data_IF_896503548523
#
_entry.id   IF_896503548523
#
_cell.length_a   1.000
_cell.length_b   1.000
_cell.length_c   1.000
_cell.angle_alpha   90.00
_cell.angle_beta   90.00
_cell.angle_gamma   90.00
#
_symmetry.space_group_name_H-M   'P 1'
#
loop_
_entity.id
_entity.type
_entity.pdbx_description
1 polymer ?
#
# COMPACT_ATOMS: atom_id res chain seq x y z
N UNK A 1 -0.73 10.02 -14.41
CA UNK A 1 -0.31 10.65 -12.74
C UNK A 1 -1.20 11.32 -12.31
N UNK A 2 -1.60 10.55 -10.58
CA UNK A 2 -2.35 10.58 -10.05
C UNK A 2 -2.57 12.05 -8.70
N UNK A 3 -3.96 12.50 -9.56
CA UNK A 3 -4.14 13.62 -9.14
C UNK A 3 -4.41 13.88 -7.44
N UNK A 4 -4.16 14.33 -6.51
CA UNK A 4 -4.16 14.70 -4.96
C UNK A 4 -6.19 15.15 -4.94
N UNK A 5 -6.58 15.98 -5.84
CA UNK A 5 -8.26 15.90 -6.08
C UNK A 5 -8.80 14.27 -5.92
N UNK A 6 -8.36 13.55 -6.34
CA UNK A 6 -9.15 12.48 -6.91
C UNK A 6 -9.00 11.21 -5.36
N UNK A 7 -8.06 12.01 -4.07
CA UNK A 7 -7.94 11.46 -2.65
C UNK A 7 -9.27 11.22 -2.11
N UNK A 8 -9.14 10.45 -1.67
CA UNK A 8 -10.67 9.96 -0.34
C UNK A 8 -9.87 10.74 0.34
N UNK A 9 -10.74 11.68 1.63
CA UNK A 9 -10.89 11.65 2.93
C UNK A 9 -10.36 10.80 4.38
N UNK A 10 -9.80 11.37 4.91
CA UNK A 10 -9.47 10.49 6.29
C UNK A 10 -10.47 9.94 7.10
N UNK A 11 -11.73 10.29 7.07
CA UNK A 11 -12.99 9.89 7.40
C UNK A 11 -13.68 8.49 6.48
N UNK A 12 -13.21 8.66 4.92
CA UNK A 12 -13.42 7.69 4.61
C UNK A 12 -12.62 6.53 4.74
N UNK A 13 -11.31 7.12 4.23
CA UNK A 13 -9.81 5.71 4.73
C UNK A 13 -10.38 4.76 5.99
N UNK A 14 -10.62 5.69 6.81
CA UNK A 14 -11.07 5.08 8.14
C UNK A 14 -12.43 4.14 8.36
N UNK A 15 -12.63 3.73 7.07
CA UNK A 15 -14.17 2.70 6.47
C UNK A 15 -13.52 1.86 5.43
N UNK A 16 -13.40 2.51 4.56
CA UNK A 16 -13.19 1.53 2.98
C UNK A 16 -11.96 1.83 2.75
N UNK A 17 -11.39 0.72 1.93
CA UNK A 17 -10.16 1.27 0.79
C UNK A 17 -10.34 1.81 -0.53
N UNK A 18 -9.28 2.66 -0.90
CA UNK A 18 -9.67 3.42 -2.06
C UNK A 18 -8.89 2.40 -3.10
N UNK A 19 -9.15 2.44 -4.28
CA UNK A 19 -8.51 1.38 -5.20
C UNK A 19 -9.11 2.51 -6.14
N UNK A 20 -7.59 2.36 -7.28
CA UNK A 20 -7.56 3.08 -8.48
C UNK A 20 -6.78 2.39 -9.42
N UNK A 21 -6.47 3.00 -10.94
CA UNK A 21 -5.64 2.37 -12.13
C UNK A 21 -5.45 3.77 -12.68
N UNK A 22 -4.14 3.36 -13.43
CA UNK A 22 -3.32 4.43 -13.84
C UNK A 22 -2.55 3.75 -15.02
N UNK A 23 -2.74 3.87 -16.55
CA UNK A 23 -1.95 3.22 -17.20
C UNK A 23 -1.34 2.11 -17.15
N UNK A 24 -1.74 0.92 -16.76
CA UNK A 24 -1.34 -0.37 -16.45
C UNK A 24 -0.98 -0.45 -15.45
N UNK A 25 -0.73 0.55 -14.29
CA UNK A 25 -1.05 0.42 -12.76
C UNK A 25 -2.23 0.18 -12.24
N UNK A 26 -2.71 -0.42 -11.23
CA UNK A 26 -3.70 -0.66 -10.16
C UNK A 26 -2.82 -0.42 -8.85
N UNK A 27 -3.71 0.22 -8.28
CA UNK A 27 -3.61 1.07 -6.79
C UNK A 27 -4.32 0.85 -5.84
N UNK A 28 -4.01 0.66 -4.39
CA UNK A 28 -5.17 1.23 -3.37
C UNK A 28 -4.46 2.11 -2.19
N UNK A 29 -5.24 2.41 -1.40
CA UNK A 29 -4.69 3.09 -0.15
C UNK A 29 -5.85 2.43 1.15
N UNK A 30 -5.58 2.13 1.86
CA UNK A 30 -6.13 1.15 3.28
C UNK A 30 -5.42 1.42 4.64
N UNK A 31 -6.39 1.38 5.59
CA UNK A 31 -5.88 1.34 6.80
C UNK A 31 -5.39 0.33 7.31
N UNK A 32 -4.20 0.53 8.33
CA UNK A 32 -3.42 -0.63 8.70
C UNK A 32 -3.18 -0.75 9.85
N UNK A 33 -3.55 -1.51 10.84
CA UNK A 33 -3.17 -1.78 12.06
C UNK A 33 -1.69 -2.56 12.86
N UNK A 34 -1.21 -1.49 13.37
CA UNK A 34 0.27 -2.44 13.59
C UNK A 34 0.65 -1.97 15.39
N UNK A 35 1.09 -3.52 15.80
CA UNK A 35 1.27 -3.25 17.08
C UNK A 35 2.83 -3.34 17.41
N UNK A 36 3.16 -2.12 17.83
CA UNK A 36 4.55 -1.97 18.51
C UNK A 36 5.00 -2.09 19.80
N UNK A 37 5.98 -2.79 20.22
CA UNK A 37 6.40 -3.32 21.26
C UNK A 37 7.30 -1.94 22.07
N UNK A 38 7.17 -1.27 23.07
CA UNK A 38 8.11 -0.31 23.48
C UNK A 38 9.13 -1.05 24.00
N UNK A 39 10.21 -0.92 24.40
CA UNK A 39 11.34 -1.11 25.11
C UNK A 39 11.07 -0.20 25.69
N UNK A 40 10.96 -1.07 27.66
CA UNK A 40 11.38 -0.18 28.85
C UNK A 40 12.80 0.12 29.29
N UNK A 41 12.73 1.67 28.14
CA UNK A 41 14.36 2.15 28.46
C UNK A 41 14.82 2.28 30.07
N UNK A 42 13.79 2.24 30.69
CA UNK A 42 14.55 2.58 32.25
C UNK A 42 14.69 1.24 33.13
N UNK A 43 15.82 0.50 32.40
CA UNK A 43 16.51 -0.12 33.16
C UNK A 43 17.56 0.42 34.08
N UNK A 44 17.18 1.13 35.56
CA UNK A 44 17.96 1.05 36.58
C UNK A 44 16.51 0.76 37.73
N UNK A 45 17.07 -0.38 38.15
CA UNK A 45 16.81 -1.08 39.19
C UNK A 45 15.41 -0.67 39.80
N UNK A 46 14.69 -1.54 39.79
CA UNK A 46 14.17 -2.39 40.99
C UNK A 46 13.38 -3.48 40.22
N UNK A 47 13.32 -4.84 41.11
CA UNK A 47 12.57 -6.52 39.90
C UNK A 47 11.21 -6.37 40.06
N UNK A 48 10.85 -6.04 39.08
CA UNK A 48 9.09 -6.05 38.59
C UNK A 48 9.13 -5.97 37.11
N UNK A 49 8.62 -7.78 37.21
CA UNK A 49 8.45 -7.99 35.71
C UNK A 49 7.24 -7.32 35.04
N UNK A 50 7.17 -6.18 34.16
CA UNK A 50 6.31 -5.04 33.81
C UNK A 50 6.69 -5.61 32.81
N UNK A 51 5.26 -6.04 31.91
CA UNK A 51 5.30 -7.02 30.57
C UNK A 51 5.65 -5.94 29.93
N UNK A 52 6.31 -6.02 28.60
CA UNK A 52 6.18 -5.04 27.25
C UNK A 52 5.23 -4.27 27.16
N UNK A 53 5.06 -2.74 26.91
CA UNK A 53 3.86 -1.63 26.40
C UNK A 53 3.84 -2.00 25.15
N UNK A 54 2.30 -2.69 24.65
CA UNK A 54 1.97 -3.14 23.58
C UNK A 54 1.13 -1.73 23.38
N UNK A 55 1.59 -0.81 22.20
CA UNK A 55 0.97 0.48 21.54
C UNK A 55 -0.02 -0.10 20.55
N UNK A 56 -0.84 0.06 20.17
CA UNK A 56 -1.71 -0.02 18.66
C UNK A 56 -1.40 0.96 17.90
N UNK A 57 -1.00 1.35 16.39
CA UNK A 57 -0.55 2.38 15.74
C UNK A 57 -1.07 2.60 14.92
N UNK A 58 -1.89 2.97 14.04
CA UNK A 58 -2.64 3.00 12.62
C UNK A 58 -1.78 3.76 11.68
N UNK A 59 -2.25 3.31 10.95
CA UNK A 59 -1.17 3.72 9.33
C UNK A 59 -1.99 3.66 8.29
N UNK A 60 -1.17 4.33 7.29
CA UNK A 60 -2.18 4.28 5.81
C UNK A 60 -0.93 3.24 5.02
N UNK A 61 -1.47 2.02 4.09
CA UNK A 61 -0.81 1.64 3.19
C UNK A 61 -0.92 1.47 1.86
N UNK A 62 -0.12 2.11 1.27
CA UNK A 62 -0.59 2.64 -0.48
C UNK A 62 0.40 1.12 -0.48
N UNK A 63 -0.23 0.69 -1.74
CA UNK A 63 -0.42 -0.64 -2.80
C UNK A 63 -0.32 -0.42 -3.80
N UNK A 64 0.67 -1.00 -4.63
CA UNK A 64 0.35 -0.69 -6.44
C UNK A 64 0.91 -2.06 -6.68
N UNK A 65 -0.11 -2.49 -7.79
CA UNK A 65 0.86 -3.89 -8.61
C UNK A 65 0.36 -3.54 -10.52
N UNK A 66 0.64 -4.49 -10.89
CA UNK A 66 0.66 -4.22 -12.66
C UNK A 66 -0.74 -5.13 -12.75
N UNK A 67 -1.67 -4.10 -13.47
CA UNK A 67 -2.81 -4.55 -14.29
C UNK A 67 -2.45 -6.39 -15.01
N UNK A 68 -3.41 -6.44 -15.67
CA UNK A 68 -4.59 -5.97 -16.32
C UNK A 68 -6.06 -6.03 -14.83
N UNK A 69 -5.42 -7.44 -14.02
CA UNK A 69 -5.89 -7.71 -12.90
C UNK A 69 -6.80 -6.43 -11.75
N UNK A 70 -7.77 -6.78 -11.36
CA UNK A 70 -8.11 -5.89 -9.78
C UNK A 70 -7.23 -6.17 -8.69
N UNK A 71 -7.12 -5.59 -7.93
CA UNK A 71 -6.12 -5.31 -6.86
C UNK A 71 -6.38 -6.56 -5.36
N UNK A 72 -7.81 -7.00 -6.15
CA UNK A 72 -8.40 -8.67 -5.15
C UNK A 72 -7.77 -9.88 -5.99
N UNK A 73 -7.33 -9.36 -7.49
CA UNK A 73 -7.08 -10.70 -8.00
C UNK A 73 -5.87 -10.99 -8.35
N UNK A 74 -4.81 -9.61 -7.75
CA UNK A 74 -3.46 -10.21 -8.41
C UNK A 74 -2.53 -10.95 -7.22
N UNK A 75 -1.67 -11.15 -7.68
CA UNK A 75 -1.25 -12.52 -6.45
C UNK A 75 -0.40 -10.94 -5.89
N UNK A 76 -0.12 -11.38 -4.41
CA UNK A 76 0.40 -10.74 -3.53
C UNK A 76 1.90 -10.17 -3.40
N UNK A 77 2.53 -11.34 -4.23
CA UNK A 77 3.62 -11.12 -4.54
C UNK A 77 4.48 -10.03 -5.49
N UNK A 78 3.44 -9.87 -6.46
CA UNK A 78 3.39 -8.70 -7.06
C UNK A 78 2.95 -7.29 -6.94
N UNK A 79 2.88 -7.10 -5.43
CA UNK A 79 2.40 -5.49 -5.03
C UNK A 79 3.99 -5.03 -4.31
N UNK A 80 4.12 -3.81 -4.75
CA UNK A 80 4.95 -2.81 -4.09
C UNK A 80 4.18 -2.36 -2.96
N UNK A 81 4.53 -2.57 -2.15
CA UNK A 81 3.60 -1.68 -0.54
C UNK A 81 4.63 -0.47 -0.34
N UNK A 82 4.07 0.51 0.69
CA UNK A 82 4.58 1.62 1.53
C UNK A 82 3.76 1.52 2.24
N UNK A 83 4.39 2.64 3.61
CA UNK A 83 3.18 2.62 4.57
C UNK A 83 3.67 3.83 5.07
N UNK A 84 2.58 4.79 5.30
CA UNK A 84 2.68 6.41 5.66
C UNK A 84 1.87 6.84 7.05
N UNK A 85 2.11 7.88 7.96
CA UNK A 85 1.18 8.16 8.70
C UNK A 85 -0.41 7.93 8.47
N UNK A 86 -1.43 8.26 9.45
CA UNK A 86 -2.91 8.04 8.68
C UNK A 86 -3.53 9.68 9.49
N UNK A 87 -2.72 10.60 8.44
CA UNK A 87 -3.52 11.68 8.00
C UNK A 87 -3.16 12.25 7.00
N UNK A 88 -3.39 14.06 6.63
CA UNK A 88 -3.75 14.07 5.55
C UNK A 88 -2.07 15.15 4.45
N UNK A 89 -1.23 14.77 5.39
CA UNK A 89 0.17 14.44 5.04
C UNK A 89 0.33 12.96 4.49
N UNK A 90 0.20 12.10 5.37
CA UNK A 90 0.71 10.73 4.95
C UNK A 90 -0.14 10.65 3.74
N UNK A 91 -1.32 11.07 3.50
CA UNK A 91 -2.53 10.65 2.53
C UNK A 91 -1.57 11.26 1.08
N UNK A 92 -1.02 12.41 1.39
CA UNK A 92 -0.65 13.09 -0.07
C UNK A 92 0.12 12.33 -0.38
N UNK A 93 1.49 12.33 0.67
CA UNK A 93 2.62 11.26 0.46
C UNK A 93 2.72 10.17 -0.34
N UNK A 94 1.20 9.10 0.21
CA UNK A 94 1.07 8.09 -0.65
C UNK A 94 1.24 8.31 -1.77
N UNK A 95 0.16 9.26 -2.02
CA UNK A 95 0.02 9.67 -4.09
C UNK A 95 1.49 10.50 -4.27
N UNK A 96 2.33 10.85 -4.08
CA UNK A 96 3.24 11.16 -4.39
C UNK A 96 4.19 9.90 -4.95
N UNK A 97 4.12 9.03 -3.97
CA UNK A 97 4.98 7.71 -3.96
C UNK A 97 4.59 6.51 -5.06
N UNK A 98 2.83 6.63 -5.07
CA UNK A 98 2.77 6.34 -6.44
C UNK A 98 2.99 6.63 -7.75
N UNK A 99 2.77 8.34 -7.97
CA UNK A 99 3.41 8.79 -9.04
C UNK A 99 4.79 8.40 -9.16
N UNK A 100 5.78 8.51 -8.41
CA UNK A 100 7.10 7.82 -8.31
C UNK A 100 7.31 7.10 -8.90
N UNK A 101 6.69 5.77 -8.00
CA UNK A 101 6.55 4.48 -8.30
C UNK A 101 6.25 4.07 -9.99
N UNK A 102 5.04 4.70 -9.88
CA UNK A 102 4.63 4.52 -11.87
C UNK A 102 5.89 5.40 -12.26
N UNK A 103 6.77 6.47 -12.41
CA UNK A 103 7.78 7.04 -13.20
C UNK A 103 8.86 5.96 -13.35
N UNK A 104 9.35 5.26 -12.18
CA UNK A 104 10.59 4.30 -12.29
C UNK A 104 10.17 3.16 -12.98
N UNK A 105 8.84 2.75 -12.91
CA UNK A 105 8.74 1.53 -13.72
C UNK A 105 7.64 2.02 -14.90
N UNK A 106 8.24 3.31 -15.46
CA UNK A 106 7.10 3.59 -16.30
C UNK A 106 6.56 2.55 -18.15
N UNK A 107 8.04 2.39 -18.04
CA UNK A 107 8.03 1.50 -19.47
C UNK A 107 7.35 -0.14 -18.91
N UNK A 108 7.71 -0.80 -17.71
CA UNK A 108 6.76 -1.73 -17.14
C UNK A 108 5.02 -1.67 -17.25
N UNK A 109 4.75 -0.51 -17.20
CA UNK A 109 3.51 -0.08 -16.48
C UNK A 109 2.90 0.38 -18.03
N UNK A 110 3.65 1.05 -19.00
CA UNK A 110 3.30 0.81 -20.39
C UNK A 110 2.85 -0.21 -20.94
N UNK A 111 4.00 -1.02 -20.54
CA UNK A 111 3.91 -2.72 -21.45
C UNK A 111 2.34 -3.28 -20.70
N UNK A 112 2.63 -3.26 -19.54
CA UNK A 112 1.12 -3.85 -19.37
C UNK A 112 -0.19 -3.39 -20.21
N UNK A 113 0.20 -1.70 -20.30
CA UNK A 113 -0.98 -1.19 -20.61
C UNK A 113 -1.21 -1.82 -22.26
N UNK A 114 -0.62 -1.49 -22.85
CA UNK A 114 -0.04 -1.68 -24.02
C UNK A 114 -0.66 -3.33 -25.06
N UNK A 115 -0.18 -4.10 -23.93
CA UNK A 115 0.19 -5.96 -24.05
C UNK A 115 -0.62 -6.44 -22.57
N UNK A 116 -1.94 -6.23 -22.46
CA UNK A 116 -2.72 -6.75 -21.23
C UNK A 116 -2.45 -8.47 -21.51
N UNK A 117 -2.67 -9.01 -22.72
CA UNK A 117 -3.18 -10.19 -23.14
C UNK A 117 -2.23 -10.90 -22.49
N UNK A 118 -0.74 -10.45 -22.85
CA UNK A 118 0.68 -10.97 -22.22
C UNK A 118 0.70 -11.56 -20.48
N UNK A 119 0.75 -10.41 -19.72
CA UNK A 119 0.42 -10.51 -18.69
C UNK A 119 -0.52 -11.49 -18.03
N UNK A 120 -1.81 -11.79 -18.93
CA UNK A 120 -2.69 -12.65 -18.90
C UNK A 120 -2.19 -13.95 -18.80
N UNK A 121 -1.68 -13.75 -19.71
CA UNK A 121 -0.78 -15.40 -20.00
C UNK A 121 0.06 -15.94 -18.84
N UNK A 122 0.93 -15.18 -18.73
CA UNK A 122 1.85 -15.39 -17.71
C UNK A 122 1.22 -15.49 -16.38
N UNK A 123 0.53 -14.73 -15.66
CA UNK A 123 0.26 -15.09 -14.74
C UNK A 123 -0.96 -15.91 -14.52
N UNK A 124 -2.34 -16.32 -15.45
CA UNK A 124 -3.18 -16.50 -15.46
C UNK A 124 -3.13 -18.19 -16.26
N UNK A 125 -1.65 -18.74 -16.35
CA UNK A 125 -1.59 -20.31 -16.87
C UNK A 125 -2.86 -21.00 -15.93
N UNK A 126 -3.73 -21.18 -16.74
CA UNK A 126 -5.04 -22.29 -16.14
C UNK A 126 -4.20 -23.50 -16.24
N UNK A 127 -3.91 -24.09 -14.81
CA UNK A 127 -3.85 -25.14 -14.15
C UNK A 127 -4.61 -26.23 -15.48
N UNK A 128 -4.18 -26.69 -16.40
CA UNK A 128 -4.84 -27.61 -17.09
C UNK A 128 -4.67 -28.66 -16.63
#
# INVERSE_FOLDING_TARGET
MIDHGTLLSIPFLKKSRFTGSDRGMRYSIYKVEETRVIPNEDASNDASEEAPKEEKVTLLEAAACPGPFSVDFTKPELFTKKRFSFDDEGRAAAVDWLNELYEEKREFFEDVYNHPDKYYKEHHKTDE
#
